data_IF_244093552204
#
_entry.id   IF_244093552204
#
_cell.length_a   1.000
_cell.length_b   1.000
_cell.length_c   1.000
_cell.angle_alpha   90.00
_cell.angle_beta   90.00
_cell.angle_gamma   90.00
#
_symmetry.space_group_name_H-M   'P 1'
#
loop_
_entity.id
_entity.type
_entity.pdbx_description
1 polymer ?
#
# COMPACT_ATOMS: atom_id res chain seq x y z
N UNK A 1 -16.47 18.60 5.55
CA UNK A 1 -15.87 17.62 4.56
C UNK A 1 -15.89 16.70 5.11
N UNK A 2 -16.73 15.53 4.34
CA UNK A 2 -16.76 13.70 5.07
C UNK A 2 -15.57 13.56 4.38
N UNK A 3 -15.44 12.44 5.42
CA UNK A 3 -14.01 11.65 5.47
C UNK A 3 -14.54 10.22 4.63
N UNK A 4 -14.12 9.75 3.55
CA UNK A 4 -14.13 8.53 2.97
C UNK A 4 -12.95 7.58 3.10
N UNK A 5 -13.47 6.44 3.35
CA UNK A 5 -11.94 5.25 2.85
C UNK A 5 -11.78 5.38 1.78
N UNK A 6 -10.26 5.67 1.97
CA UNK A 6 -9.07 5.30 1.07
C UNK A 6 -9.86 4.02 0.06
N UNK A 7 -9.90 4.73 -1.45
CA UNK A 7 -9.98 3.46 -2.51
C UNK A 7 -9.12 3.12 -2.31
N UNK A 8 -7.90 2.83 -2.56
CA UNK A 8 -6.67 1.86 -2.72
C UNK A 8 -6.66 1.21 -1.44
N UNK A 9 -6.25 1.51 -0.29
CA UNK A 9 -6.37 0.49 0.84
C UNK A 9 -7.46 -0.14 1.36
N UNK A 10 -8.71 0.43 0.95
CA UNK A 10 -10.33 0.07 1.28
C UNK A 10 -10.01 0.36 3.21
N UNK A 11 -9.93 1.47 3.66
CA UNK A 11 -9.74 2.19 4.69
C UNK A 11 -8.94 1.41 5.80
N UNK A 12 -7.58 0.61 5.59
CA UNK A 12 -6.97 -0.13 5.77
C UNK A 12 -5.60 0.79 6.28
N UNK A 13 -5.36 1.61 6.46
CA UNK A 13 -3.87 2.56 5.81
C UNK A 13 -2.75 1.86 4.90
N UNK A 14 -3.14 0.65 5.33
CA UNK A 14 -1.71 -0.28 4.63
C UNK A 14 -2.28 -0.97 3.18
N UNK A 15 -1.27 -1.32 2.48
CA UNK A 15 -0.98 -1.93 1.15
C UNK A 15 -0.05 -2.84 0.87
N UNK A 16 -0.41 -4.50 0.35
CA UNK A 16 0.74 -4.98 -0.03
C UNK A 16 1.60 -3.83 -0.37
N UNK A 17 3.20 -4.80 -0.63
CA UNK A 17 4.19 -4.32 -1.77
C UNK A 17 3.73 -3.78 -2.84
N UNK A 18 3.56 -2.40 -3.54
CA UNK A 18 3.23 -2.43 -4.36
C UNK A 18 4.24 -2.48 -5.75
N UNK A 19 5.03 -2.41 -5.68
CA UNK A 19 6.55 -3.37 -6.62
C UNK A 19 5.89 -4.88 -7.56
N UNK A 20 5.23 -4.54 -8.79
CA UNK A 20 5.42 -5.44 -9.47
C UNK A 20 6.62 -5.81 -10.20
N UNK A 21 7.15 -7.20 -10.24
CA UNK A 21 8.50 -7.56 -10.81
C UNK A 21 7.79 -8.48 -12.01
N UNK A 22 6.67 -8.22 -12.52
CA UNK A 22 6.52 -8.92 -13.80
C UNK A 22 6.33 -10.06 -13.32
N UNK A 23 6.39 -11.50 -14.13
CA UNK A 23 6.10 -12.98 -14.32
C UNK A 23 7.28 -13.30 -13.14
N UNK A 24 8.68 -13.02 -12.99
CA UNK A 24 9.67 -12.74 -12.21
C UNK A 24 9.31 -13.32 -10.85
N UNK A 25 10.21 -13.70 -10.43
CA UNK A 25 9.97 -13.83 -8.58
C UNK A 25 10.49 -12.51 -7.95
N UNK A 26 9.71 -12.42 -6.97
CA UNK A 26 9.60 -11.19 -6.28
C UNK A 26 10.92 -11.29 -5.24
N UNK A 27 11.99 -10.23 -5.56
CA UNK A 27 13.42 -10.12 -5.41
C UNK A 27 13.48 -10.05 -4.05
N UNK A 28 14.45 -10.52 -3.11
CA UNK A 28 14.99 -10.74 -1.49
C UNK A 28 15.23 -9.48 -1.18
N UNK A 29 15.97 -8.81 -2.33
CA UNK A 29 16.36 -7.29 -1.85
C UNK A 29 15.51 -6.17 -2.39
N UNK A 30 13.87 -6.59 -2.36
CA UNK A 30 13.14 -5.26 -2.52
C UNK A 30 13.21 -4.36 -1.77
N UNK A 31 13.28 -3.14 -1.97
CA UNK A 31 13.88 -2.28 -1.38
C UNK A 31 12.54 -1.81 -0.44
N UNK A 32 11.17 -1.76 -0.87
CA UNK A 32 9.83 -1.74 -0.10
C UNK A 32 9.57 -2.88 0.75
N UNK A 33 9.72 -3.88 0.46
CA UNK A 33 9.30 -5.26 1.21
C UNK A 33 10.52 -6.05 2.15
N UNK A 34 11.99 -5.50 1.43
CA UNK A 34 13.05 -6.20 1.73
C UNK A 34 12.49 -7.68 1.25
N UNK A 35 11.91 -7.99 0.52
CA UNK A 35 11.75 -9.75 -0.04
C UNK A 35 10.44 -10.48 0.21
N UNK A 36 10.16 -10.10 1.18
CA UNK A 36 9.01 -10.38 2.06
C UNK A 36 7.63 -9.97 1.53
N UNK A 37 7.03 -11.08 0.86
CA UNK A 37 5.58 -10.53 0.09
C UNK A 37 4.08 -10.40 1.50
N UNK A 38 4.53 -10.81 2.47
CA UNK A 38 3.72 -10.53 3.92
C UNK A 38 3.77 -9.18 4.30
N UNK A 39 4.84 -8.48 4.26
CA UNK A 39 5.17 -6.61 4.41
C UNK A 39 4.37 -6.18 3.78
N UNK A 40 3.65 -5.29 5.06
CA UNK A 40 1.93 -4.49 4.32
C UNK A 40 3.08 -3.01 4.42
N UNK A 41 3.12 -2.29 3.36
CA UNK A 41 3.62 -0.90 3.35
C UNK A 41 2.21 0.45 3.67
N UNK A 42 3.32 1.48 4.26
CA UNK A 42 1.95 2.29 4.25
C UNK A 42 1.52 2.63 3.18
N UNK A 43 0.52 3.05 3.18
CA UNK A 43 -1.10 3.62 1.79
C UNK A 43 -0.34 4.91 1.25
N UNK A 44 0.38 5.21 0.23
CA UNK A 44 0.84 6.38 -0.20
C UNK A 44 -0.70 7.48 -0.63
N UNK A 45 -1.48 7.13 -1.05
CA UNK A 45 -2.29 7.34 -1.18
C UNK A 45 -3.16 8.28 -0.01
N UNK A 46 -3.05 7.63 1.28
CA UNK A 46 -3.77 8.09 2.38
C UNK A 46 -3.03 8.41 3.43
N UNK A 47 -1.05 8.25 3.13
CA UNK A 47 -0.18 8.60 4.16
C UNK A 47 -0.63 7.52 5.55
N UNK A 48 -1.39 6.59 4.92
CA UNK A 48 -0.96 5.29 6.41
C UNK A 48 -2.73 6.07 6.92
N UNK A 49 -3.58 6.89 7.21
CA UNK A 49 -4.80 6.78 7.42
C UNK A 49 -6.18 6.04 7.27
N UNK A 50 -5.57 5.65 6.07
CA UNK A 50 -6.86 5.18 5.67
C UNK A 50 -8.12 5.27 5.18
N UNK A 51 -8.05 7.04 5.13
CA UNK A 51 -9.08 8.00 5.17
C UNK A 51 -8.70 9.02 4.15
N UNK A 52 -9.81 9.69 3.24
CA UNK A 52 -9.10 10.62 2.63
C UNK A 52 -9.91 11.56 2.80
N UNK A 53 -10.61 13.10 2.33
CA UNK A 53 -11.32 13.99 2.36
C UNK A 53 -11.99 13.69 1.11
N UNK A 54 -13.38 13.81 1.13
CA UNK A 54 -14.54 13.85 -0.01
C UNK A 54 -14.88 15.40 0.03
N UNK A 55 -14.07 15.38 -1.29
CA UNK A 55 -14.97 16.88 -1.52
C UNK A 55 -16.00 16.92 -1.99
#
# INVERSE_FOLDING_TARGET
MSQVNCPECRGRGEIPCPLDYGGGPHPESCPTCGGDSRVRIECPYCDGDGKVDDE
#
